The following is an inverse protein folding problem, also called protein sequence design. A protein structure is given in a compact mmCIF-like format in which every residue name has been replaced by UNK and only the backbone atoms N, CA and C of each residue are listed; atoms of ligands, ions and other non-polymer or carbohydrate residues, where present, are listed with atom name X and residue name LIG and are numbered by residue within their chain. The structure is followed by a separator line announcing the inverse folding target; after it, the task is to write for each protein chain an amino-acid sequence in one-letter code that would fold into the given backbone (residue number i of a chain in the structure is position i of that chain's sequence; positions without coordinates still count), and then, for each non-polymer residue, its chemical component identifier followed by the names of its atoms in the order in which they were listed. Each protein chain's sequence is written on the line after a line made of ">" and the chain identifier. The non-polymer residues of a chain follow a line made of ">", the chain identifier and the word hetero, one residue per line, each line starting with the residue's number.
data_IF_267344718136
#
_entry.id   IF_267344718136
#
_cell.length_a   1.000
_cell.length_b   1.000
_cell.length_c   1.000
_cell.angle_alpha   90.00
_cell.angle_beta   90.00
_cell.angle_gamma   90.00
#
_symmetry.space_group_name_H-M   'P 1'
#
loop_
_entity.id
_entity.type
_entity.pdbx_description
1 polymer ?
#
# COMPACT_ATOMS: atom_id res chain seq x y z
N UNK A 1 1.12 2.80 19.26
CA UNK A 1 2.03 1.86 18.90
C UNK A 1 2.12 1.27 18.21
N UNK A 2 1.25 0.41 17.37
CA UNK A 2 1.23 0.39 15.89
C UNK A 2 1.76 0.97 14.99
N UNK A 3 0.98 2.31 14.49
CA UNK A 3 1.57 3.37 13.58
C UNK A 3 2.65 3.15 13.61
N UNK A 4 3.27 3.76 15.08
CA UNK A 4 4.66 4.63 14.83
C UNK A 4 5.94 3.22 14.25
N UNK A 5 5.50 2.03 14.81
CA UNK A 5 6.30 0.94 14.67
C UNK A 5 6.32 0.66 12.81
N UNK A 6 5.43 0.81 12.51
CA UNK A 6 4.91 0.47 11.12
C UNK A 6 5.46 1.84 9.95
N UNK A 7 5.81 2.83 10.91
CA UNK A 7 6.34 4.03 10.20
C UNK A 7 7.61 3.75 9.73
N UNK A 8 8.45 3.18 11.25
CA UNK A 8 9.64 3.32 11.03
C UNK A 8 10.38 1.75 10.32
N UNK A 9 9.38 0.70 10.50
CA UNK A 9 9.83 -0.35 9.36
C UNK A 9 9.91 0.34 8.15
N UNK A 10 8.49 0.85 7.71
CA UNK A 10 8.39 0.68 6.05
C UNK A 10 8.97 2.34 5.55
N UNK A 11 9.26 3.26 6.38
CA UNK A 11 9.94 4.25 5.76
C UNK A 11 10.97 4.57 4.95
N UNK A 12 11.89 3.77 5.18
CA UNK A 12 13.11 3.62 4.39
C UNK A 12 12.98 2.68 2.83
N UNK A 13 11.46 1.96 2.15
CA UNK A 13 11.25 1.38 1.27
C UNK A 13 10.80 2.88 0.51
N UNK A 14 11.99 2.93 -0.77
CA UNK A 14 12.02 3.62 -1.79
C UNK A 14 12.04 3.94 -2.99
N UNK A 15 11.99 2.22 -3.22
CA UNK A 15 12.24 1.78 -4.69
C UNK A 15 10.92 1.89 -5.55
N UNK A 16 9.82 2.03 -5.17
CA UNK A 16 8.93 2.11 -5.69
C UNK A 16 8.39 3.77 -5.76
N UNK A 17 8.84 4.72 -5.22
CA UNK A 17 8.77 6.24 -5.18
C UNK A 17 8.72 6.65 -6.57
N UNK A 18 9.95 6.46 -7.40
CA UNK A 18 9.85 7.56 -9.16
C UNK A 18 8.95 6.82 -9.37
N UNK A 19 8.44 5.87 -9.53
CA UNK A 19 7.45 5.12 -10.19
C UNK A 19 5.98 6.16 -10.15
N UNK A 20 5.82 6.19 -8.76
CA UNK A 20 4.46 6.40 -8.30
C UNK A 20 4.57 8.54 -8.71
N UNK A 21 5.87 9.03 -8.68
CA UNK A 21 6.17 10.18 -8.53
C UNK A 21 5.73 10.63 -9.95
N UNK A 22 6.27 9.99 -10.88
CA UNK A 22 6.60 9.61 -12.59
C UNK A 22 5.09 9.70 -12.89
N UNK A 23 4.36 8.77 -12.79
CA UNK A 23 2.85 8.53 -12.81
C UNK A 23 2.15 10.03 -12.27
N UNK A 24 2.37 10.57 -11.37
CA UNK A 24 1.78 11.81 -11.11
C UNK A 24 2.00 13.20 -12.26
N UNK A 25 3.09 12.92 -12.37
CA UNK A 25 3.69 14.19 -13.30
C UNK A 25 2.92 13.85 -14.64
N UNK A 26 2.57 12.77 -15.15
CA UNK A 26 2.00 12.45 -16.51
C UNK A 26 0.32 12.29 -16.33
N UNK A 27 -0.13 11.98 -15.17
CA UNK A 27 -1.74 11.89 -14.77
C UNK A 27 -1.85 14.11 -14.52
N UNK A 28 -1.04 14.39 -13.93
CA UNK A 28 -0.93 15.83 -13.06
C UNK A 28 -2.00 15.35 -11.45
N UNK A 29 -1.84 16.64 -10.86
CA UNK A 29 -2.80 15.88 -9.17
C UNK A 29 -3.88 16.78 -9.46
N UNK A 30 -5.30 17.03 -8.69
CA UNK A 30 -4.52 16.50 -7.38
C UNK A 30 -4.93 14.69 -7.38
N UNK A 31 -3.69 14.06 -6.57
CA UNK A 31 -3.75 12.81 -6.12
C UNK A 31 -4.63 12.18 -4.94
N UNK A 32 -5.43 11.22 -5.32
CA UNK A 32 -5.87 10.75 -4.19
C UNK A 32 -4.98 9.08 -3.82
N UNK A 33 -4.62 8.89 -2.48
CA UNK A 33 -4.35 7.66 -2.34
C UNK A 33 -5.16 7.01 -1.31
N UNK A 34 -5.80 5.59 -1.92
CA UNK A 34 -6.84 4.89 -1.03
C UNK A 34 -6.06 4.17 0.10
N UNK A 35 -6.07 4.05 1.16
CA UNK A 35 -5.16 2.78 2.17
C UNK A 35 -3.83 3.89 2.41
N UNK A 36 -3.95 5.08 2.42
CA UNK A 36 -2.72 5.86 2.95
C UNK A 36 -1.59 5.56 4.11
N UNK A 37 -2.46 5.21 5.18
CA UNK A 37 -1.54 4.36 6.16
C UNK A 37 -0.63 5.62 7.00
N UNK A 38 0.35 5.54 7.27
CA UNK A 38 1.38 6.29 7.91
C UNK A 38 1.91 7.76 6.80
N UNK A 39 1.44 7.35 5.80
CA UNK A 39 1.69 8.12 4.71
C UNK A 39 3.20 8.23 4.02
N UNK A 40 3.31 7.52 3.72
CA UNK A 40 4.85 6.79 3.15
C UNK A 40 4.32 7.49 1.63
N UNK A 41 3.76 7.22 0.68
CA UNK A 41 3.43 7.56 -1.02
C UNK A 41 3.09 9.02 -0.53
N UNK A 42 2.24 9.21 0.43
CA UNK A 42 1.44 10.34 0.20
C UNK A 42 2.03 11.83 0.48
N UNK A 43 3.17 11.57 1.37
CA UNK A 43 3.82 12.70 1.87
C UNK A 43 4.78 13.12 0.73
N UNK A 44 5.43 11.61 -0.06
CA UNK A 44 6.46 12.04 -0.69
C UNK A 44 5.99 12.74 -2.16
N UNK A 45 4.74 12.22 -2.50
CA UNK A 45 3.64 12.87 -3.62
C UNK A 45 3.91 14.68 -3.43
N UNK A 46 3.32 14.87 -1.97
CA UNK A 46 3.31 16.19 -1.58
C UNK A 46 4.48 16.93 -1.38
N UNK A 47 5.53 16.39 -0.74
CA UNK A 47 6.76 17.16 -1.27
C UNK A 47 7.24 16.95 -2.60
N UNK A 48 6.72 16.69 -3.37
CA UNK A 48 7.10 16.55 -5.08
C UNK A 48 6.03 17.82 -5.42
N UNK A 49 5.21 18.35 -5.32
CA UNK A 49 4.78 19.46 -5.19
C UNK A 49 2.99 19.43 -5.81
N UNK A 50 2.25 17.96 -5.24
CA UNK A 50 1.49 17.89 -5.97
C UNK A 50 0.15 18.10 -4.43
N UNK A 51 -0.52 18.49 -4.87
CA UNK A 51 -1.97 18.53 -4.14
C UNK A 51 -2.54 16.84 -3.61
N UNK A 52 -2.78 16.38 -2.77
CA UNK A 52 -2.74 14.98 -2.14
C UNK A 52 -3.86 15.54 -1.41
N UNK A 53 -5.01 13.71 -1.28
CA UNK A 53 -5.71 13.48 -0.50
C UNK A 53 -5.48 12.16 0.08
N UNK A 54 -5.30 11.82 1.06
CA UNK A 54 -5.31 10.29 1.90
C UNK A 54 -6.40 9.52 2.28
N UNK A 55 -6.66 8.78 2.20
CA UNK A 55 -8.12 8.03 2.58
C UNK A 55 -8.06 6.44 3.39
N UNK A 56 -7.64 6.50 4.87
CA UNK A 56 -7.43 5.12 5.23
C UNK A 56 -8.75 4.98 6.60
N UNK A 57 -8.40 3.57 6.48
CA UNK A 57 -10.16 2.97 7.68
C UNK A 57 -9.36 3.17 9.38
N UNK A 58 -7.93 3.11 9.25
CA UNK A 58 -7.61 2.93 10.74
C UNK A 58 -7.82 4.89 10.94
N UNK A 59 -7.73 4.97 12.30
CA UNK A 59 -7.61 6.60 12.41
C UNK A 59 -6.51 6.83 13.07
N UNK A 60 -5.67 5.53 13.55
CA UNK A 60 -4.39 5.42 14.32
C UNK A 60 -3.46 5.99 13.46
N UNK A 61 -3.74 5.21 12.39
CA UNK A 61 -2.66 5.26 10.61
C UNK A 61 -2.73 7.18 10.56
N UNK A 62 -3.83 7.83 10.32
CA UNK A 62 -4.41 8.53 9.56
C UNK A 62 -3.37 10.05 11.49
N UNK A 63 -3.81 9.81 12.49
CA UNK A 63 -3.26 10.64 13.67
C UNK A 63 -1.85 10.80 13.39
N UNK A 64 -1.29 9.16 13.13
CA UNK A 64 0.20 9.18 13.25
C UNK A 64 0.52 10.24 11.75
N UNK A 65 -0.02 10.36 10.68
CA UNK A 65 0.83 10.53 9.62
C UNK A 65 0.35 12.58 9.53
N UNK A 66 -0.90 12.77 10.14
CA UNK A 66 -1.25 13.79 10.70
C UNK A 66 -0.19 15.03 11.79
N UNK A 67 0.29 13.92 12.38
CA UNK A 67 1.41 14.15 13.48
C UNK A 67 3.05 14.36 12.98
N UNK A 68 3.22 13.17 12.08
CA UNK A 68 4.11 12.89 11.66
C UNK A 68 4.64 14.03 10.21
N UNK A 69 3.81 14.21 9.61
CA UNK A 69 3.68 15.34 8.13
C UNK A 69 4.63 16.77 8.70
N UNK A 70 5.28 16.94 7.62
CA UNK A 70 6.50 18.70 7.64
C UNK A 70 5.28 19.64 8.22
N UNK A 71 5.57 20.64 8.90
CA UNK A 71 5.10 21.48 8.94
C UNK A 71 5.08 22.61 7.90
N UNK A 72 6.09 22.53 6.80
CA UNK A 72 6.49 23.61 6.25
C UNK A 72 6.12 22.57 5.03
N UNK A 73 5.48 21.51 5.09
CA UNK A 73 4.44 20.99 3.76
C UNK A 73 3.39 21.84 3.04
N UNK A 74 3.34 22.36 1.64
CA UNK A 74 2.27 23.36 1.03
C UNK A 74 2.02 22.83 0.41
N UNK A 75 1.08 22.30 -0.66
CA UNK A 75 -0.50 22.20 0.38
C UNK A 75 0.00 21.02 1.05
N UNK A 76 -0.83 21.01 2.56
CA UNK A 76 -0.63 19.84 3.18
C UNK A 76 -1.89 18.49 2.53
N UNK A 77 -1.44 17.96 3.02
CA UNK A 77 -2.56 16.60 2.61
C UNK A 77 -3.74 16.68 3.53
N UNK A 78 -4.77 16.57 2.61
CA UNK A 78 -6.55 16.29 3.22
C UNK A 78 -6.41 15.08 3.53
N UNK A 79 -6.90 14.82 4.54
CA UNK A 79 -6.74 13.29 5.45
C UNK A 79 -8.10 12.92 5.68
N UNK A 80 -8.65 11.25 5.32
CA UNK A 80 -10.02 11.04 5.85
C UNK A 80 -10.01 9.93 5.98
N UNK A 81 -10.89 9.57 7.64
CA UNK A 81 -11.49 8.82 7.70
C UNK A 81 -12.26 7.56 6.75
N UNK A 82 -11.84 6.53 6.05
CA UNK A 82 -12.81 6.05 5.43
C UNK A 82 -12.90 4.85 5.13
N UNK A 83 -13.82 3.87 4.49
CA UNK A 83 -13.37 2.38 4.13
C UNK A 83 -13.62 2.73 2.48
N UNK A 84 -12.29 2.15 1.41
CA UNK A 84 -12.46 2.03 0.55
C UNK A 84 -13.04 1.25 -0.03
N UNK A 85 -13.70 1.00 0.19
CA UNK A 85 -15.09 0.15 -0.60
C UNK A 85 -16.70 0.63 -0.79
N UNK A 86 -16.53 1.54 0.13
CA UNK A 86 -17.90 2.75 0.31
C UNK A 86 -17.70 4.37 0.69
N UNK A 87 -17.06 5.03 0.01
CA UNK A 87 -16.59 6.70 0.16
C UNK A 87 -17.15 6.91 -1.12
N UNK A 88 -17.10 8.79 -0.60
CA UNK A 88 -17.54 9.54 -1.04
C UNK A 88 -16.89 10.86 -1.03
N UNK A 89 -16.06 11.45 -1.79
CA UNK A 89 -15.44 12.70 -1.84
C UNK A 89 -16.56 13.76 -3.12
N UNK A 90 -16.26 14.85 -2.85
CA UNK A 90 -17.09 15.82 -4.21
C UNK A 90 -16.19 15.97 -4.69
N UNK A 91 -14.86 15.73 -4.78
CA UNK A 91 -13.74 16.23 -5.81
C UNK A 91 -13.21 15.20 -6.70
N UNK A 92 -12.95 15.04 -7.72
CA UNK A 92 -12.95 14.21 -8.83
C UNK A 92 -11.32 14.30 -9.08
N UNK A 93 -10.27 13.40 -9.47
CA UNK A 93 -8.50 13.26 -9.34
C UNK A 93 -8.75 12.39 -10.84
N UNK A 94 -7.24 13.33 -11.39
CA UNK A 94 -6.78 12.59 -12.34
C UNK A 94 -6.02 10.99 -12.28
N UNK A 95 -5.33 10.94 -10.96
CA UNK A 95 -4.66 9.76 -10.48
C UNK A 95 -5.44 9.22 -9.12
N UNK A 96 -6.38 8.39 -8.92
CA UNK A 96 -6.41 7.30 -7.83
C UNK A 96 -5.07 6.45 -7.52
N UNK A 97 -4.18 6.32 -6.61
CA UNK A 97 -3.60 5.34 -6.44
C UNK A 97 -4.05 4.44 -4.93
N UNK A 98 -3.78 2.78 -5.24
CA UNK A 98 -3.74 2.41 -3.85
C UNK A 98 -2.65 1.54 -4.11
N UNK A 99 -1.23 1.84 -3.64
CA UNK A 99 -0.19 1.24 -3.34
C UNK A 99 -0.14 0.29 -2.18
N UNK A 100 1.65 -0.30 -1.94
CA UNK A 100 1.66 -1.48 -0.94
C UNK A 100 1.00 -2.44 -0.56
N UNK A 101 0.63 -3.10 -1.75
CA UNK A 101 -0.26 -4.40 -1.74
C UNK A 101 -1.38 -4.15 -1.50
N UNK A 102 -2.13 -2.97 -0.58
CA UNK A 102 -3.61 -3.01 0.02
C UNK A 102 -4.62 -3.59 -1.22
N UNK A 103 -4.38 -3.40 -2.13
CA UNK A 103 -5.23 -4.57 -3.02
C UNK A 103 -5.72 -5.51 -3.07
N UNK A 104 -4.28 -6.49 -2.76
CA UNK A 104 -4.44 -7.90 -2.53
C UNK A 104 -4.47 -8.27 -1.29
N UNK A 105 -4.84 -7.60 -0.33
CA UNK A 105 -5.21 -7.36 1.12
C UNK A 105 -7.17 -7.83 0.83
N UNK A 106 -7.86 -7.16 -0.17
CA UNK A 106 -9.02 -7.61 0.00
C UNK A 106 -9.27 -8.40 -0.95
N UNK A 107 -10.50 -9.06 -0.35
CA UNK A 107 -10.65 -10.49 -0.54
C UNK A 107 -11.75 -9.78 -2.01
N UNK A 108 -12.35 -11.00 -3.04
CA UNK A 108 -13.60 -10.36 -4.20
C UNK A 108 -14.47 -9.92 -3.68
N UNK A 109 -15.09 -9.57 -2.82
CA UNK A 109 -16.37 -9.52 -2.05
C UNK A 109 -15.96 -7.79 -1.51
N UNK A 110 -14.96 -7.90 -1.20
CA UNK A 110 -14.43 -5.77 -0.72
C UNK A 110 -13.58 -5.57 -2.29
N UNK A 111 -13.02 -6.14 -3.33
CA UNK A 111 -12.81 -5.63 -4.04
C UNK A 111 -13.75 -4.96 -5.48
N UNK A 112 -14.91 -5.79 -5.20
CA UNK A 112 -16.43 -5.60 -6.65
C UNK A 112 -16.54 -4.51 -5.93
N UNK A 113 -17.44 -3.97 -4.97
CA UNK A 113 -17.49 -2.82 -4.50
C UNK A 113 -16.80 -1.80 -4.61
N UNK A 114 -15.45 -1.95 -4.16
CA UNK A 114 -14.37 -0.98 -4.52
C UNK A 114 -14.27 -0.24 -5.77
N UNK A 115 -14.06 -1.25 -7.11
CA UNK A 115 -14.27 -1.26 -8.14
C UNK A 115 -15.22 -0.39 -8.84
N UNK A 116 -16.55 -0.68 -8.21
CA UNK A 116 -17.90 0.33 -8.72
C UNK A 116 -17.48 2.15 -7.52
N UNK A 117 -16.90 1.72 -6.63
CA UNK A 117 -16.51 2.74 -6.38
C UNK A 117 -15.65 3.97 -6.49
N UNK A 118 -14.30 3.23 -7.20
CA UNK A 118 -13.13 3.87 -7.35
C UNK A 118 -13.42 4.87 -8.57
N UNK A 119 -13.95 4.69 -9.80
CA UNK A 119 -14.30 5.30 -11.24
C UNK A 119 -15.05 6.27 -11.01
N UNK A 120 -15.75 6.65 -9.61
CA UNK A 120 -16.85 7.58 -9.93
C UNK A 120 -16.34 8.75 -9.10
N UNK A 121 -14.84 8.96 -8.61
CA UNK A 121 -14.28 9.77 -8.07
C UNK A 121 -12.75 10.32 -9.44
N UNK A 122 -12.95 9.50 -10.78
CA UNK A 122 -12.48 9.50 -11.49
C UNK A 122 -12.89 11.51 -12.20
N UNK A 123 -11.36 12.14 -12.19
CA UNK A 123 -11.92 13.08 -13.69
C UNK A 123 -11.67 13.09 -14.99
N UNK A 124 -12.30 13.78 -15.79
CA UNK A 124 -11.98 13.38 -17.09
C UNK A 124 -10.58 12.68 -17.53
N UNK A 125 -10.68 11.03 -18.30
CA UNK A 125 -9.49 11.08 -18.56
C UNK A 125 -8.70 10.36 -17.03
N UNK A 126 -8.95 10.06 -15.89
CA UNK A 126 -8.31 10.09 -14.86
C UNK A 126 -8.33 7.92 -14.54
N UNK A 127 -6.90 7.77 -14.31
CA UNK A 127 -6.80 6.45 -14.08
C UNK A 127 -6.59 5.95 -12.59
N UNK A 128 -6.98 4.70 -12.04
CA UNK A 128 -6.40 3.94 -10.98
C UNK A 128 -5.44 3.19 -11.24
N UNK A 129 -4.43 3.67 -10.30
CA UNK A 129 -3.34 2.78 -10.41
C UNK A 129 -2.99 2.15 -8.65
N UNK A 130 -2.31 0.26 -9.26
CA UNK A 130 -2.25 -0.28 -7.86
C UNK A 130 -1.37 -0.90 -8.16
N UNK A 131 -0.58 -1.35 -6.93
CA UNK A 131 0.16 -2.14 -6.58
C UNK A 131 0.43 -3.67 -5.73
N UNK A 132 0.35 -4.87 -6.33
CA UNK A 132 0.26 -5.91 -5.46
C UNK A 132 1.30 -6.71 -5.71
N UNK A 133 1.87 -7.94 -4.59
CA UNK A 133 2.85 -9.22 -5.22
C UNK A 133 3.06 -9.69 -5.65
N UNK A 134 3.24 -10.45 -7.01
CA UNK A 134 3.07 -11.13 -7.49
C UNK A 134 2.63 -12.15 -7.07
N UNK A 135 1.62 -13.04 -7.49
CA UNK A 135 0.71 -14.44 -7.16
C UNK A 135 1.33 -15.12 -7.47
N UNK A 136 1.61 -15.32 -8.82
CA UNK A 136 2.45 -16.70 -9.30
C UNK A 136 3.59 -16.32 -8.71
N UNK A 137 4.60 -15.41 -8.05
CA UNK A 137 5.95 -15.70 -8.10
C UNK A 137 5.55 -16.02 -6.33
N UNK A 138 4.74 -15.41 -5.31
CA UNK A 138 3.88 -16.21 -4.08
C UNK A 138 3.99 -17.51 -4.33
N UNK A 139 3.27 -18.25 -5.43
CA UNK A 139 2.97 -19.34 -5.40
C UNK A 139 4.42 -20.50 -5.52
N UNK A 140 5.25 -19.81 -6.11
CA UNK A 140 6.52 -20.43 -6.52
C UNK A 140 7.61 -20.67 -4.51
N UNK A 141 7.27 -19.71 -3.92
CA UNK A 141 7.75 -19.66 -2.97
C UNK A 141 7.34 -21.19 -2.06
N UNK A 142 8.11 -21.29 -0.78
CA UNK A 142 7.92 -22.47 -0.17
C UNK A 142 6.68 -22.72 0.71
N UNK A 143 6.17 -23.29 1.33
CA UNK A 143 4.78 -23.63 1.83
C UNK A 143 4.76 -22.88 3.05
N UNK A 144 6.05 -22.86 3.68
CA UNK A 144 5.91 -21.62 5.10
C UNK A 144 7.87 -21.57 5.26
N UNK A 145 7.71 -20.24 5.89
CA UNK A 145 9.56 -20.39 6.48
C UNK A 145 8.86 -20.07 8.05
N UNK A 146 10.28 -20.14 8.87
CA UNK A 146 10.44 -19.98 9.87
C UNK A 146 10.54 -18.35 10.13
N UNK A 147 10.34 -18.21 11.74
CA UNK A 147 10.73 -16.80 11.42
C UNK A 147 12.05 -16.38 11.11
N UNK A 148 12.56 -15.63 10.53
CA UNK A 148 14.10 -14.94 10.30
C UNK A 148 14.18 -13.13 10.25
N UNK A 149 15.29 -12.71 11.23
CA UNK A 149 15.94 -11.51 11.27
C UNK A 149 15.39 -10.38 10.31
N UNK A 150 14.54 -9.84 9.95
CA UNK A 150 14.62 -8.78 9.18
C UNK A 150 15.82 -7.40 9.12
N UNK A 151 15.30 -7.28 9.95
CA UNK A 151 16.21 -5.53 10.59
C UNK A 151 16.09 -5.65 11.95
N UNK A 152 16.48 -4.82 12.76
CA UNK A 152 16.66 -3.82 13.80
C UNK A 152 16.51 -2.71 13.89
N UNK A 153 15.26 -2.06 14.87
CA UNK A 153 15.04 -0.73 14.45
C UNK A 153 15.69 0.33 15.80
N UNK A 154 14.89 1.37 15.47
CA UNK A 154 14.78 2.23 17.28
C UNK A 154 13.51 2.68 17.34
N UNK A 155 12.91 2.32 18.55
CA UNK A 155 11.70 2.48 18.58
C UNK A 155 11.46 3.76 18.96
N UNK A 156 10.38 4.22 18.39
CA UNK A 156 10.32 5.55 17.63
C UNK A 156 9.93 6.30 19.33
N UNK A 157 8.92 5.89 20.02
CA UNK A 157 8.60 6.97 21.16
C UNK A 157 9.66 6.08 22.50
N UNK A 158 10.48 4.89 22.85
CA UNK A 158 11.31 5.15 23.87
C UNK A 158 12.84 4.76 23.39
N UNK A 159 13.05 5.03 22.05
CA UNK A 159 14.86 5.06 21.85
C UNK A 159 14.99 3.58 22.06
N UNK A 160 14.81 2.38 22.90
CA UNK A 160 15.26 1.15 22.46
C UNK A 160 14.98 0.33 21.77
N UNK A 161 16.22 -0.35 20.96
CA UNK A 161 15.94 -1.27 20.41
C UNK A 161 14.73 -2.24 20.11
N UNK A 162 14.22 -2.08 18.76
CA UNK A 162 13.35 -3.14 18.47
C UNK A 162 13.32 -4.23 17.41
N UNK A 163 13.80 -5.32 17.17
CA UNK A 163 13.96 -6.62 16.38
C UNK A 163 12.73 -6.38 15.94
N UNK A 164 13.10 -6.57 14.69
CA UNK A 164 12.02 -6.67 13.36
C UNK A 164 11.95 -8.44 12.85
N UNK A 165 11.45 -9.43 12.23
CA UNK A 165 11.65 -10.70 12.09
C UNK A 165 10.12 -11.13 11.36
N UNK A 166 10.41 -11.72 10.45
CA UNK A 166 9.31 -12.41 9.60
C UNK A 166 9.80 -13.59 9.31
N UNK A 167 7.76 -14.20 9.49
CA UNK A 167 7.72 -15.25 8.88
C UNK A 167 6.71 -15.55 7.81
N UNK A 168 6.59 -16.97 6.77
CA UNK A 168 5.00 -16.28 6.29
C UNK A 168 4.54 -18.33 6.31
N UNK A 169 3.22 -17.99 6.03
CA UNK A 169 2.78 -19.65 5.46
C UNK A 169 1.62 -19.45 4.35
N UNK A 170 1.76 -20.19 3.25
CA UNK A 170 1.06 -20.40 2.00
C UNK A 170 0.23 -21.24 1.53
N UNK A 171 -1.32 -21.14 1.85
CA UNK A 171 -1.98 -21.93 1.95
C UNK A 171 -2.18 -21.79 -0.08
N UNK A 172 -3.51 -22.36 -0.77
CA UNK A 172 -3.68 -22.26 -2.53
C UNK A 172 -4.48 -21.18 -2.71
N UNK A 173 -5.07 -20.33 -1.59
CA UNK A 173 -5.59 -19.15 -1.89
C UNK A 173 -4.63 -17.67 -1.17
N UNK A 174 -4.18 -18.19 0.12
CA UNK A 174 -3.70 -16.75 0.61
C UNK A 174 -2.09 -17.27 1.13
N UNK A 175 -1.50 -16.11 0.91
CA UNK A 175 -0.28 -16.26 1.47
C UNK A 175 -0.13 -14.87 2.70
N UNK A 176 -0.03 -15.11 4.06
CA UNK A 176 -0.04 -15.21 4.94
C UNK A 176 1.78 -14.73 5.70
N UNK A 177 1.85 -13.39 5.89
CA UNK A 177 2.91 -12.45 6.54
C UNK A 177 2.90 -12.56 7.97
N UNK A 178 3.71 -13.14 8.71
CA UNK A 178 3.43 -12.03 10.34
C UNK A 178 4.76 -11.76 10.16
N UNK A 179 4.42 -10.11 10.58
CA UNK A 179 5.83 -9.70 11.59
C UNK A 179 5.93 -9.88 13.09
N UNK A 180 6.87 -9.81 13.81
CA UNK A 180 7.28 -9.87 14.89
C UNK A 180 7.91 -8.37 15.58
N UNK A 181 7.97 -7.64 16.15
CA UNK A 181 8.14 -6.65 16.31
C UNK A 181 8.63 -6.91 18.12
N UNK A 182 9.82 -7.36 18.72
CA UNK A 182 10.36 -7.43 19.51
C UNK A 182 11.10 -6.54 20.65
N UNK A 183 10.23 -5.83 21.25
CA UNK A 183 10.91 -4.28 21.43
C UNK A 183 11.62 -4.69 22.89
N UNK A 184 12.52 -4.48 23.08
CA UNK A 184 13.70 -4.77 24.19
C UNK A 184 13.71 -3.65 25.40
N UNK A 185 13.25 -3.93 25.92
CA UNK A 185 13.41 -3.31 27.50
C UNK A 185 14.65 -3.06 28.36
N UNK A 186 14.98 -2.04 29.01
CA UNK A 186 16.29 -1.67 29.48
C UNK A 186 16.60 -2.60 30.59
N UNK A 187 15.31 -3.13 31.54
CA UNK A 187 15.36 -4.23 32.09
C UNK A 187 15.30 -5.86 32.04
N UNK A 188 15.41 -5.79 30.40
CA UNK A 188 15.83 -7.25 29.82
C UNK A 188 14.60 -8.32 29.61
N UNK A 189 13.65 -7.77 29.49
CA UNK A 189 12.44 -7.70 28.92
C UNK A 189 12.07 -7.06 27.62
N UNK A 190 11.20 -8.42 26.76
CA UNK A 190 11.00 -8.04 25.48
C UNK A 190 9.14 -8.50 25.43
N UNK A 191 8.76 -6.90 24.89
CA UNK A 191 7.42 -6.86 24.45
C UNK A 191 7.01 -7.28 23.40
N UNK A 192 6.49 -7.96 22.90
CA UNK A 192 6.16 -8.54 21.13
C UNK A 192 4.97 -8.29 20.99
N UNK A 193 5.09 -7.47 19.89
CA UNK A 193 3.96 -6.87 18.77
C UNK A 193 3.88 -8.05 17.78
N UNK A 194 2.90 -8.95 17.62
CA UNK A 194 2.85 -9.45 16.55
C UNK A 194 1.61 -8.85 15.13
N UNK A 195 1.76 -8.60 13.84
CA UNK A 195 0.80 -8.25 12.54
C UNK A 195 0.73 -9.43 11.69
N UNK A 196 -0.37 -9.51 11.24
CA UNK A 196 -0.35 -10.21 10.38
C UNK A 196 -0.88 -9.67 8.80
N UNK A 197 -0.35 -10.01 7.66
CA UNK A 197 -0.74 -9.19 6.65
C UNK A 197 -1.45 -10.45 5.71
N UNK A 198 -2.92 -11.15 5.34
CA UNK A 198 -3.00 -11.78 4.56
C UNK A 198 -3.43 -11.46 2.91
N UNK A 199 -2.34 -11.78 2.25
CA UNK A 199 -2.49 -11.09 0.45
C UNK A 199 -3.45 -12.83 -0.19
N UNK A 200 -4.53 -11.96 -0.74
CA UNK A 200 -5.20 -13.04 -1.59
C UNK A 200 -4.43 -13.51 -2.99
N UNK A 201 -4.16 -14.28 -2.83
CA UNK A 201 -3.61 -15.02 -4.22
C UNK A 201 -4.58 -15.54 -6.00
N UNK A 202 -5.44 -14.67 -6.01
CA UNK A 202 -5.80 -14.87 -6.86
C UNK A 202 -4.99 -14.27 -8.15
N UNK A 203 -4.82 -15.17 -9.14
CA UNK A 203 -3.85 -14.86 -10.35
C UNK A 203 -4.54 -13.99 -10.61
N UNK A 204 -2.85 -13.53 -11.52
CA UNK A 204 -2.83 -11.95 -11.69
C UNK A 204 -3.77 -11.44 -12.94
N UNK A 205 -3.97 -12.64 -13.95
CA UNK A 205 -5.13 -12.38 -14.91
C UNK A 205 -6.17 -12.21 -14.84
N UNK A 206 -6.97 -12.55 -13.42
CA UNK A 206 -8.06 -12.67 -12.58
C UNK A 206 -8.22 -11.26 -12.38
N UNK A 207 -7.30 -10.94 -11.39
CA UNK A 207 -7.20 -9.53 -11.04
C UNK A 207 -7.75 -8.72 -11.98
N UNK A 208 -6.59 -8.68 -13.12
CA UNK A 208 -6.96 -7.45 -14.40
C UNK A 208 -8.14 -7.73 -15.20
N UNK A 209 -8.79 -9.16 -15.30
CA UNK A 209 -10.25 -9.55 -15.35
C UNK A 209 -11.32 -8.84 -14.50
N UNK A 210 -11.16 -9.00 -13.57
CA UNK A 210 -11.87 -8.26 -12.31
C UNK A 210 -12.51 -6.55 -12.72
N UNK A 211 -11.17 -5.76 -12.70
CA UNK A 211 -11.37 -4.64 -13.49
C UNK A 211 -11.97 -4.33 -15.14
N UNK A 212 -11.76 -5.20 -15.90
CA UNK A 212 -12.52 -5.40 -17.27
C UNK A 212 -14.00 -5.60 -16.89
N UNK A 213 -14.43 -6.31 -15.83
CA UNK A 213 -15.59 -6.35 -15.83
C UNK A 213 -15.99 -5.41 -15.46
N UNK A 214 -15.39 -4.37 -14.22
CA UNK A 214 -16.16 -3.48 -14.04
C UNK A 214 -16.14 -1.98 -15.11
N UNK A 215 -15.93 -2.55 -16.44
CA UNK A 215 -15.99 -0.99 -16.90
C UNK A 215 -14.53 -1.06 -17.27
N UNK A 216 -13.44 -1.43 -16.58
CA UNK A 216 -12.04 -0.29 -16.55
C UNK A 216 -11.50 -1.40 -17.84
N UNK A 217 -10.48 -0.27 -18.71
CA UNK A 217 -9.27 -0.63 -19.14
C UNK A 217 -7.89 -0.71 -18.70
N UNK A 218 -7.59 -1.40 -19.01
CA UNK A 218 -6.22 -1.93 -18.68
C UNK A 218 -5.36 -1.03 -19.56
N UNK A 219 -4.38 0.10 -19.04
CA UNK A 219 -3.48 1.13 -19.99
C UNK A 219 -1.78 0.52 -19.86
N UNK A 220 -1.80 -0.09 -18.82
CA UNK A 220 -0.47 -0.88 -18.47
C UNK A 220 -0.86 -2.19 -17.39
N UNK A 221 0.36 -3.03 -17.32
CA UNK A 221 0.95 -4.06 -16.65
C UNK A 221 2.13 -3.89 -16.85
N UNK A 222 2.88 -3.83 -15.02
CA UNK A 222 4.29 -3.84 -15.27
C UNK A 222 4.23 -4.69 -14.05
N UNK A 223 5.50 -5.61 -14.13
CA UNK A 223 6.42 -6.40 -12.98
C UNK A 223 7.05 -5.82 -12.04
N UNK A 224 7.86 -4.35 -12.52
CA UNK A 224 8.40 -3.82 -11.52
C UNK A 224 8.50 -2.71 -11.75
N UNK A 225 8.90 -1.97 -10.49
CA UNK A 225 8.48 -0.39 -10.83
C UNK A 225 10.09 0.69 -11.51
N UNK A 226 10.51 -0.26 -12.38
CA UNK A 226 11.44 0.00 -13.66
C UNK A 226 10.48 0.35 -14.70
N UNK A 227 9.63 0.18 -14.57
CA UNK A 227 8.38 -0.27 -16.46
C UNK A 227 8.23 -1.19 -16.97
N UNK A 228 9.51 -2.16 -16.34
CA UNK A 228 9.50 -3.05 -17.29
C UNK A 228 8.23 -4.09 -17.29
N UNK A 229 7.89 -4.73 -18.04
CA UNK A 229 6.96 -5.71 -18.20
C UNK A 229 6.15 -6.75 -17.45
N UNK A 230 5.19 -6.77 -17.06
CA UNK A 230 4.43 -7.99 -16.51
C UNK A 230 4.75 -9.74 -16.92
N UNK A 231 5.38 -10.29 -16.39
CA UNK A 231 5.66 -11.45 -16.35
C UNK A 231 5.58 -12.04 -15.25
N UNK A 232 5.41 -13.71 -15.42
CA UNK A 232 5.33 -14.65 -14.13
C UNK A 232 6.41 -14.74 -13.14
N UNK A 233 7.43 -14.25 -13.11
CA UNK A 233 8.70 -14.48 -13.10
C UNK A 233 9.12 -12.90 -12.28
N UNK A 234 8.35 -12.22 -12.21
CA UNK A 234 8.66 -10.07 -11.88
C UNK A 234 8.02 -10.96 -10.45
N UNK A 235 8.60 -9.73 -9.49
CA UNK A 235 7.83 -9.80 -7.67
C UNK A 235 6.77 -9.02 -7.91
N UNK A 236 5.79 -8.14 -8.65
CA UNK A 236 4.95 -7.82 -8.57
C UNK A 236 4.28 -7.61 -9.83
N UNK A 237 2.74 -7.28 -9.43
CA UNK A 237 1.94 -6.73 -10.38
C UNK A 237 1.51 -5.45 -10.03
N UNK A 238 1.93 -4.04 -11.17
CA UNK A 238 1.29 -2.93 -10.93
C UNK A 238 0.71 -2.50 -12.47
N UNK A 239 -0.57 -2.00 -11.63
CA UNK A 239 -1.26 -1.62 -13.17
C UNK A 239 -2.22 -0.72 -13.23
N UNK A 240 -2.81 -0.23 -14.09
CA UNK A 240 -2.64 1.24 -14.00
C UNK A 240 -4.19 0.86 -15.13
N UNK A 241 -5.20 1.15 -14.60
CA UNK A 241 -6.56 1.63 -15.57
C UNK A 241 -7.29 2.46 -15.33
N UNK A 242 -8.19 2.88 -16.99
CA UNK A 242 -9.08 4.08 -16.72
C UNK A 242 -10.54 3.38 -17.08
N UNK A 243 -11.65 3.97 -17.39
CA UNK A 243 -12.71 4.00 -17.42
C UNK A 243 -12.92 4.38 -19.30
#
# INVERSE_FOLDING_TARGET
>A
MFPALYHAHHRHYREDMPFWIELAKQQGGPVLELGCGTGRVLLNLAEAGFATVGLDNDLGMLRFLRAAQPAALQPAPLLFTANLVEFRLAKRFPLVLLPCNTWSVLDAGQRSPALRCIPQHFSPGGIFASSIPNPEFLRNLPASAEADIDETLVHPLTGNPVQVSSSWQRTRRHFTVTWYYDHLLPDGKVERLTVQSRHDLTPAEAYLEELRQAGMHIQAAYGEYDGSAFDRWATNLIFAASI
#
